data_IF_986895658091
#
_entry.id   IF_986895658091
#
_cell.length_a   1.000
_cell.length_b   1.000
_cell.length_c   1.000
_cell.angle_alpha   90.00
_cell.angle_beta   90.00
_cell.angle_gamma   90.00
#
_symmetry.space_group_name_H-M   'P 1'
#
loop_
_entity.id
_entity.type
_entity.pdbx_description
1 polymer ?
#
# COMPACT_ATOMS: atom_id res chain seq x y z
N UNK A 1 13.83 13.98 -30.06
CA UNK A 1 13.32 13.15 -29.53
C UNK A 1 11.97 12.86 -28.93
N UNK A 2 11.37 13.21 -29.71
CA UNK A 2 9.12 13.47 -29.60
C UNK A 2 8.67 12.67 -30.34
N UNK A 3 9.25 12.23 -31.11
CA UNK A 3 8.38 10.86 -32.11
C UNK A 3 8.60 9.07 -31.90
N UNK A 4 9.60 9.22 -31.28
CA UNK A 4 10.04 7.73 -30.87
C UNK A 4 9.09 7.45 -29.54
N UNK A 5 8.75 8.03 -28.93
CA UNK A 5 7.88 7.97 -27.36
C UNK A 5 6.36 7.72 -27.81
N UNK A 6 5.82 8.74 -28.72
CA UNK A 6 4.54 8.48 -29.37
C UNK A 6 4.21 7.16 -29.89
N UNK A 7 5.36 6.69 -30.35
CA UNK A 7 5.23 4.94 -31.25
C UNK A 7 4.91 4.11 -30.45
N UNK A 8 5.71 4.07 -29.13
CA UNK A 8 5.69 2.99 -28.19
C UNK A 8 4.95 3.12 -27.15
N UNK A 9 3.62 4.31 -27.15
CA UNK A 9 2.74 4.28 -26.16
C UNK A 9 1.14 3.41 -27.32
N UNK A 10 1.44 3.78 -28.57
CA UNK A 10 0.17 3.45 -29.69
C UNK A 10 0.85 1.90 -29.42
N UNK A 11 1.63 1.52 -29.48
CA UNK A 11 1.80 -0.43 -29.38
C UNK A 11 1.41 -1.15 -28.57
N UNK A 12 1.53 -0.05 -27.39
CA UNK A 12 0.77 -1.32 -25.96
C UNK A 12 -0.84 -1.29 -26.05
N UNK A 13 -1.52 -0.17 -26.74
CA UNK A 13 -3.02 -0.45 -26.31
C UNK A 13 -3.52 -1.48 -27.86
N UNK A 14 -2.41 -2.23 -28.79
CA UNK A 14 -3.19 -3.45 -29.57
C UNK A 14 -2.44 -4.67 -29.59
N UNK A 15 -2.47 -4.37 -28.09
CA UNK A 15 -1.76 -6.09 -28.17
C UNK A 15 -3.18 -6.96 -27.25
N UNK A 16 -4.44 -6.46 -27.02
CA UNK A 16 -5.69 -7.05 -26.50
C UNK A 16 -6.49 -7.91 -27.22
N UNK A 17 -6.17 -7.77 -28.57
CA UNK A 17 -7.08 -8.08 -29.56
C UNK A 17 -6.56 -9.46 -30.85
N UNK A 18 -5.99 -10.58 -29.92
CA UNK A 18 -5.79 -11.40 -30.71
C UNK A 18 -5.41 -12.48 -30.03
N UNK A 19 -6.44 -13.56 -29.94
CA UNK A 19 -6.31 -14.77 -29.55
C UNK A 19 -7.66 -15.38 -30.12
N UNK A 20 -8.28 -16.03 -31.50
CA UNK A 20 -9.30 -17.36 -31.21
C UNK A 20 -8.45 -18.19 -32.94
N UNK A 21 -8.53 -19.32 -32.53
CA UNK A 21 -8.40 -20.11 -34.03
C UNK A 21 -9.31 -20.99 -34.32
N UNK A 22 -9.94 -20.47 -35.43
CA UNK A 22 -10.96 -21.86 -36.33
C UNK A 22 -11.58 -22.63 -36.23
N UNK A 23 -12.82 -22.45 -37.08
CA UNK A 23 -13.39 -23.85 -37.92
C UNK A 23 -14.47 -22.50 -38.63
N UNK A 24 -14.73 -23.21 -40.40
CA UNK A 24 -15.67 -22.76 -40.71
C UNK A 24 -16.50 -23.78 -40.89
N UNK A 25 -17.89 -23.19 -41.07
CA UNK A 25 -18.88 -24.16 -41.70
C UNK A 25 -19.83 -23.29 -42.68
N UNK A 26 -20.01 -23.08 -43.67
CA UNK A 26 -21.21 -22.57 -44.60
C UNK A 26 -22.21 -23.18 -44.52
N UNK A 27 -23.38 -22.74 -44.26
CA UNK A 27 -24.90 -22.53 -45.30
C UNK A 27 -25.76 -21.31 -44.79
N UNK A 28 -25.76 -20.93 -46.72
CA UNK A 28 -27.21 -20.38 -47.00
C UNK A 28 -28.21 -20.02 -45.93
N UNK A 29 -28.52 -18.75 -47.07
CA UNK A 29 -29.75 -17.86 -47.06
C UNK A 29 -30.87 -18.43 -46.02
N UNK A 30 -31.53 -17.09 -45.42
CA UNK A 30 -32.92 -17.24 -45.27
C UNK A 30 -33.44 -15.56 -44.65
N UNK A 31 -33.78 -14.71 -45.54
CA UNK A 31 -34.38 -13.44 -45.02
C UNK A 31 -35.29 -13.52 -43.90
N UNK A 32 -35.14 -11.91 -43.23
CA UNK A 32 -36.42 -11.46 -42.75
C UNK A 32 -36.07 -9.95 -42.43
N UNK A 33 -37.13 -9.03 -42.97
CA UNK A 33 -37.71 -8.25 -43.29
C UNK A 33 -37.18 -6.94 -42.26
N UNK A 34 -36.76 -5.57 -42.65
CA UNK A 34 -36.52 -4.65 -42.08
C UNK A 34 -38.31 -4.22 -41.65
N UNK A 35 -38.13 -3.29 -40.59
CA UNK A 35 -38.32 -1.78 -41.25
C UNK A 35 -37.61 -0.80 -40.09
N UNK A 36 -37.76 0.41 -41.52
CA UNK A 36 -36.78 1.90 -41.81
C UNK A 36 -37.14 2.71 -40.71
N UNK A 37 -36.68 3.44 -39.75
CA UNK A 37 -36.59 5.08 -39.18
C UNK A 37 -35.63 5.79 -39.62
N UNK A 38 -35.88 6.39 -40.87
CA UNK A 38 -35.48 7.69 -41.09
C UNK A 38 -34.66 8.65 -39.39
N UNK A 39 -33.76 9.68 -39.27
CA UNK A 39 -33.34 10.47 -40.34
C UNK A 39 -32.69 11.69 -38.81
N UNK A 40 -31.42 12.34 -39.17
CA UNK A 40 -31.17 13.45 -38.94
C UNK A 40 -30.23 13.17 -37.49
N UNK A 41 -28.51 13.50 -37.57
CA UNK A 41 -27.49 14.11 -38.05
C UNK A 41 -27.38 15.20 -37.17
N UNK A 42 -26.13 14.70 -36.34
CA UNK A 42 -25.29 15.47 -35.52
C UNK A 42 -24.18 14.71 -34.91
N UNK A 43 -23.16 15.79 -35.36
CA UNK A 43 -21.67 15.22 -35.10
C UNK A 43 -21.87 16.14 -34.01
N UNK A 44 -21.31 15.89 -32.57
CA UNK A 44 -20.60 16.99 -31.91
C UNK A 44 -19.65 15.94 -31.05
N UNK A 45 -18.45 16.83 -30.91
CA UNK A 45 -17.69 16.10 -30.16
C UNK A 45 -17.38 16.04 -28.50
N UNK A 46 -16.47 15.47 -27.91
CA UNK A 46 -16.07 15.62 -26.47
C UNK A 46 -16.56 16.69 -25.91
N UNK A 47 -16.83 16.03 -24.13
CA UNK A 47 -16.99 16.60 -22.93
C UNK A 47 -16.51 15.65 -22.15
N UNK A 48 -15.91 14.87 -21.66
CA UNK A 48 -14.56 14.47 -21.08
C UNK A 48 -13.87 15.36 -19.65
N UNK A 49 -15.10 15.95 -18.72
CA UNK A 49 -14.17 16.52 -17.51
C UNK A 49 -15.67 16.75 -16.55
N UNK A 50 -15.52 15.64 -15.81
CA UNK A 50 -16.42 16.14 -14.28
C UNK A 50 -16.04 14.97 -13.33
N UNK A 51 -15.58 14.07 -13.45
CA UNK A 51 -14.97 13.65 -12.25
C UNK A 51 -13.69 13.39 -11.06
N UNK A 52 -13.21 14.73 -10.66
CA UNK A 52 -12.05 14.93 -9.89
C UNK A 52 -12.03 16.07 -8.77
N UNK A 53 -12.80 15.89 -7.59
CA UNK A 53 -12.90 16.52 -6.68
C UNK A 53 -11.76 16.09 -5.73
N UNK A 54 -10.67 17.28 -5.67
CA UNK A 54 -8.94 16.73 -5.60
C UNK A 54 -8.95 17.53 -4.17
N UNK A 55 -8.98 16.77 -3.19
CA UNK A 55 -8.54 17.15 -1.71
C UNK A 55 -7.55 16.54 -1.23
N UNK A 56 -6.71 15.96 -1.44
CA UNK A 56 -5.62 15.40 -0.83
C UNK A 56 -4.83 14.86 -2.13
N UNK A 57 -3.74 16.19 -2.59
CA UNK A 57 -3.16 15.87 -4.04
C UNK A 57 -2.15 14.96 -3.77
N UNK A 58 -2.13 13.32 -4.71
CA UNK A 58 -1.70 12.90 -4.72
C UNK A 58 0.03 13.59 -5.38
N UNK A 59 0.98 13.16 -4.76
CA UNK A 59 2.34 14.05 -5.56
C UNK A 59 3.05 13.16 -6.02
N UNK A 60 2.80 12.95 -7.12
CA UNK A 60 3.16 12.20 -8.36
C UNK A 60 5.22 11.99 -8.32
N UNK A 61 5.58 13.25 -7.76
CA UNK A 61 7.35 13.31 -7.83
C UNK A 61 7.70 12.47 -6.62
N UNK A 62 6.91 12.33 -5.25
CA UNK A 62 7.21 11.59 -4.80
C UNK A 62 7.30 10.22 -4.27
N UNK A 63 6.64 9.71 -5.54
CA UNK A 63 6.56 8.51 -5.27
C UNK A 63 6.78 7.43 -6.78
N UNK A 64 7.90 6.42 -7.45
CA UNK A 64 7.69 6.03 -8.18
C UNK A 64 6.95 4.70 -8.38
N UNK A 65 6.10 4.50 -9.43
CA UNK A 65 5.18 3.60 -10.20
C UNK A 65 5.80 2.30 -10.35
N UNK A 66 5.65 1.32 -10.24
CA UNK A 66 6.18 0.19 -10.50
C UNK A 66 5.16 -1.00 -10.89
N UNK A 67 5.04 -0.90 -12.48
CA UNK A 67 3.62 -2.00 -12.71
C UNK A 67 4.25 -3.25 -13.28
N UNK A 68 4.05 -4.66 -12.66
CA UNK A 68 4.82 -5.76 -12.56
C UNK A 68 3.96 -6.54 -13.95
N UNK A 69 4.42 -7.81 -14.51
CA UNK A 69 4.33 -8.18 -15.68
C UNK A 69 2.35 -8.89 -15.69
N UNK A 70 2.01 -8.52 -14.31
CA UNK A 70 1.07 -9.45 -14.23
C UNK A 70 -0.08 -8.34 -13.85
N UNK A 71 0.43 -7.11 -13.94
CA UNK A 71 -0.13 -5.61 -14.03
C UNK A 71 -0.49 -5.43 -12.49
N UNK A 72 0.43 -5.52 -11.85
CA UNK A 72 0.19 -5.33 -10.35
C UNK A 72 1.21 -3.99 -9.70
N UNK A 73 0.58 -3.22 -9.04
CA UNK A 73 1.10 -1.86 -8.93
C UNK A 73 1.69 -1.79 -7.68
N UNK A 74 2.50 -0.82 -7.79
CA UNK A 74 3.51 -0.82 -6.37
C UNK A 74 3.42 0.71 -6.52
N UNK A 75 3.90 1.51 -5.25
CA UNK A 75 3.94 2.33 -4.79
C UNK A 75 5.52 2.96 -3.89
N UNK A 76 6.58 3.80 -5.02
CA UNK A 76 7.47 3.46 -3.49
C UNK A 76 7.90 4.82 -3.77
N UNK A 77 7.93 5.56 -2.53
CA UNK A 77 8.68 6.48 -2.19
C UNK A 77 10.11 6.71 -2.25
N UNK A 78 10.33 7.75 -3.11
CA UNK A 78 11.68 8.26 -3.72
C UNK A 78 12.51 8.73 -2.44
N UNK A 79 13.44 7.76 -1.86
CA UNK A 79 14.74 8.32 -0.91
C UNK A 79 15.27 9.54 -1.42
N UNK A 80 15.20 10.62 -0.93
CA UNK A 80 16.10 11.99 -1.24
C UNK A 80 17.30 11.26 -0.96
N UNK A 81 18.15 11.91 -2.40
CA UNK A 81 19.68 11.80 -2.82
C UNK A 81 20.31 12.64 -1.71
N UNK A 82 20.95 11.85 -0.86
CA UNK A 82 21.89 12.25 -0.18
C UNK A 82 22.78 12.63 -0.35
N UNK A 83 23.40 14.20 -0.01
CA UNK A 83 24.34 15.24 -0.57
C UNK A 83 25.30 14.48 -0.68
N UNK A 84 25.95 14.63 -1.76
CA UNK A 84 27.66 13.94 -2.17
C UNK A 84 28.74 14.66 -1.27
N UNK A 85 28.81 14.31 0.12
CA UNK A 85 30.09 14.97 0.98
C UNK A 85 31.26 14.86 0.32
N UNK A 86 31.63 15.98 -0.34
CA UNK A 86 32.92 15.87 -0.70
C UNK A 86 34.03 15.62 -0.22
N UNK A 87 34.80 14.69 -0.66
CA UNK A 87 36.31 14.40 0.06
C UNK A 87 37.71 15.19 0.21
N UNK A 88 37.67 15.87 1.04
CA UNK A 88 38.91 16.74 1.48
C UNK A 88 39.70 16.30 2.29
N UNK A 89 40.60 15.40 1.78
CA UNK A 89 42.18 15.09 2.59
C UNK A 89 42.97 15.64 3.13
N UNK A 90 43.44 15.89 4.29
CA UNK A 90 44.78 16.78 3.75
C UNK A 90 44.88 18.14 4.67
N UNK A 91 45.32 18.13 6.21
CA UNK A 91 46.40 18.33 6.85
C UNK A 91 46.39 18.64 8.10
N UNK A 92 46.96 17.54 9.21
CA UNK A 92 47.05 18.56 10.61
C UNK A 92 48.58 18.85 10.95
N UNK A 93 48.40 19.86 11.38
CA UNK A 93 49.60 20.34 12.45
C UNK A 93 49.17 20.90 13.89
N UNK A 94 50.06 20.27 14.12
CA UNK A 94 50.32 20.25 15.88
C UNK A 94 49.97 21.52 16.90
N UNK A 95 49.51 21.62 18.24
CA UNK A 95 50.35 22.50 18.69
C UNK A 95 49.86 23.74 19.70
N UNK A 96 48.92 23.62 20.88
CA UNK A 96 48.77 24.79 21.69
C UNK A 96 48.30 26.13 21.70
N UNK A 97 47.48 26.55 23.31
CA UNK A 97 47.32 27.34 24.18
C UNK A 97 46.14 28.18 23.89
N UNK A 98 45.10 27.94 24.81
CA UNK A 98 44.17 28.73 25.83
C UNK A 98 43.85 30.74 24.71
N UNK A 99 42.73 30.47 25.30
CA UNK A 99 41.90 31.62 25.89
C UNK A 99 40.29 31.28 25.49
N UNK A 100 39.49 31.19 26.62
CA UNK A 100 37.72 31.19 26.94
C UNK A 100 37.35 32.79 26.30
N UNK A 101 36.27 33.07 25.89
CA UNK A 101 34.84 31.91 25.65
C UNK A 101 34.23 33.05 24.61
N UNK A 102 33.33 31.85 24.14
CA UNK A 102 31.89 32.77 23.48
C UNK A 102 30.96 31.21 23.56
N UNK A 103 30.13 30.78 24.58
CA UNK A 103 29.00 30.28 24.04
C UNK A 103 28.64 30.56 23.23
N UNK A 104 27.61 29.96 22.48
CA UNK A 104 26.30 29.24 22.05
C UNK A 104 25.94 27.87 21.82
N UNK A 105 26.26 27.09 22.94
CA UNK A 105 25.87 25.82 22.79
C UNK A 105 24.11 25.40 22.62
N UNK A 106 23.68 25.51 21.30
CA UNK A 106 22.00 24.88 21.05
C UNK A 106 22.64 23.13 21.64
N UNK A 107 22.14 22.90 22.79
CA UNK A 107 21.10 21.88 23.62
C UNK A 107 20.72 21.50 22.79
N UNK A 108 21.08 20.33 21.95
CA UNK A 108 19.90 19.38 21.73
C UNK A 108 19.53 18.40 22.45
N UNK A 109 18.72 19.09 23.38
CA UNK A 109 18.09 18.22 24.29
C UNK A 109 17.58 16.99 24.20
N UNK A 110 18.54 15.79 24.39
CA UNK A 110 18.48 14.58 24.66
C UNK A 110 16.76 14.04 25.43
N UNK A 111 15.82 14.59 24.56
CA UNK A 111 14.74 13.47 25.43
C UNK A 111 14.97 11.87 25.18
N UNK A 112 14.96 11.86 27.08
CA UNK A 112 14.92 10.30 27.18
C UNK A 112 13.53 9.66 26.55
N UNK A 113 13.82 8.91 25.71
CA UNK A 113 12.85 8.39 25.09
C UNK A 113 12.07 7.61 25.59
N UNK A 114 10.43 8.03 26.16
CA UNK A 114 9.97 7.22 27.08
C UNK A 114 9.97 5.55 26.45
N UNK A 115 10.00 4.93 27.52
CA UNK A 115 10.28 3.75 26.85
C UNK A 115 8.64 2.80 25.82
N UNK A 116 9.04 2.40 24.74
CA UNK A 116 7.95 2.15 23.89
C UNK A 116 6.48 1.32 24.67
N UNK A 117 5.22 1.88 24.94
CA UNK A 117 4.22 1.28 25.27
C UNK A 117 3.79 -0.25 24.96
N UNK A 118 4.58 -0.89 23.87
CA UNK A 118 4.37 -2.00 23.32
C UNK A 118 5.76 -3.02 23.46
N UNK A 119 5.28 -4.23 23.30
CA UNK A 119 6.72 -5.40 23.71
C UNK A 119 7.23 -5.36 22.05
N UNK A 120 8.67 -5.32 21.97
CA UNK A 120 9.10 -6.19 20.43
C UNK A 120 8.18 -7.03 19.82
N UNK A 121 7.79 -8.29 20.72
CA UNK A 121 6.98 -8.68 19.75
C UNK A 121 5.76 -8.37 19.67
N UNK A 122 5.15 -7.39 19.75
CA UNK A 122 3.89 -6.75 19.36
C UNK A 122 4.31 -6.22 18.48
N UNK A 123 5.18 -5.58 18.17
CA UNK A 123 6.08 -5.03 16.75
C UNK A 123 6.27 -5.80 15.77
N UNK A 124 7.02 -6.78 16.32
CA UNK A 124 7.37 -8.12 15.23
C UNK A 124 5.95 -8.36 14.89
N UNK A 125 5.06 -8.86 15.75
CA UNK A 125 3.74 -9.72 14.87
C UNK A 125 3.23 -8.41 14.25
N UNK A 126 2.93 -7.64 14.48
CA UNK A 126 2.08 -6.38 13.96
C UNK A 126 3.08 -5.81 12.55
N UNK A 127 4.50 -6.31 12.30
CA UNK A 127 5.27 -5.42 11.18
C UNK A 127 4.79 -6.51 10.27
N UNK A 128 4.92 -7.71 10.87
CA UNK A 128 4.78 -8.64 9.71
C UNK A 128 3.55 -9.12 9.42
N UNK A 129 2.48 -8.70 9.93
CA UNK A 129 1.03 -8.89 9.74
C UNK A 129 0.85 -7.30 8.58
N UNK A 130 0.98 -6.17 8.97
CA UNK A 130 0.84 -5.31 7.96
C UNK A 130 1.99 -5.38 6.57
N UNK A 131 3.04 -5.87 6.42
CA UNK A 131 3.67 -6.31 5.63
C UNK A 131 2.94 -7.52 4.70
N UNK A 132 2.31 -8.66 5.27
CA UNK A 132 1.51 -9.49 4.73
C UNK A 132 0.40 -9.50 3.69
N UNK A 133 -0.53 -8.02 4.93
CA UNK A 133 -1.78 -7.28 4.23
C UNK A 133 -1.76 -6.41 3.16
N UNK A 134 -0.25 -5.59 3.35
CA UNK A 134 -0.89 -4.51 3.02
C UNK A 134 0.87 -4.08 2.05
N UNK A 135 1.97 -4.66 2.34
CA UNK A 135 2.65 -4.79 2.16
C UNK A 135 3.30 -4.12 0.37
N UNK A 136 2.31 -4.28 -0.46
CA UNK A 136 2.48 -3.33 -1.80
C UNK A 136 1.94 -1.80 -1.68
N UNK A 137 1.03 -1.78 -0.93
CA UNK A 137 0.71 -0.47 -0.76
C UNK A 137 1.40 0.45 -0.29
N UNK A 138 0.55 1.96 -0.38
CA UNK A 138 1.49 3.36 -0.30
C UNK A 138 2.10 3.13 1.58
N UNK A 139 2.66 3.88 2.22
CA UNK A 139 2.63 4.01 3.59
C UNK A 139 1.02 4.62 4.30
N UNK A 140 0.49 5.47 3.95
CA UNK A 140 -0.32 5.53 4.45
C UNK A 140 -2.02 4.35 4.32
N UNK A 141 -1.18 3.52 3.63
CA UNK A 141 -2.21 2.26 3.33
C UNK A 141 -1.75 1.28 4.80
N UNK A 142 -0.53 0.97 4.82
CA UNK A 142 0.03 0.26 5.99
C UNK A 142 0.14 0.64 7.13
N UNK A 143 0.14 2.04 7.42
CA UNK A 143 -0.44 2.69 8.93
C UNK A 143 -2.13 2.48 9.34
N UNK A 144 -2.66 2.26 8.09
CA UNK A 144 -4.37 2.58 7.94
C UNK A 144 -4.61 0.86 8.23
N UNK A 145 -3.80 -0.21 7.88
CA UNK A 145 -3.80 -1.25 8.43
C UNK A 145 -3.22 -2.20 9.87
N UNK A 146 -2.47 -1.14 10.63
CA UNK A 146 -1.79 -1.38 11.81
C UNK A 146 -3.23 -0.87 12.58
N UNK A 147 -3.93 0.67 12.16
CA UNK A 147 -4.57 1.28 13.24
C UNK A 147 -5.71 0.73 13.24
N UNK A 148 -6.33 -0.41 12.32
CA UNK A 148 -7.18 -1.77 12.36
C UNK A 148 -7.38 -2.66 13.18
N UNK A 149 -5.65 -2.89 13.70
CA UNK A 149 -5.45 -3.47 14.49
C UNK A 149 -5.61 -2.89 15.92
N UNK A 150 -5.12 -2.13 16.08
CA UNK A 150 -5.30 -1.00 17.36
C UNK A 150 -6.44 -0.98 17.88
N UNK A 151 -7.20 -0.23 16.81
CA UNK A 151 -8.69 0.25 17.24
C UNK A 151 -9.79 -0.83 17.54
N UNK A 152 -9.40 -2.44 16.96
CA UNK A 152 -10.47 -3.40 17.73
C UNK A 152 -9.48 -4.16 19.09
N UNK A 153 -8.59 -3.75 19.19
CA UNK A 153 -7.89 -3.81 20.75
C UNK A 153 -8.69 -3.10 21.83
N UNK A 154 -8.44 -1.28 21.50
CA UNK A 154 -8.92 -0.56 22.03
C UNK A 154 -10.82 -0.44 22.38
N UNK A 155 -11.49 -0.76 20.81
CA UNK A 155 -13.12 -1.26 20.56
C UNK A 155 -13.98 -2.29 21.71
N UNK A 156 -14.58 -1.80 22.23
CA UNK A 156 -15.92 -2.48 23.18
C UNK A 156 -16.08 -3.37 22.15
N UNK A 157 -16.81 -2.79 20.92
CA UNK A 157 -17.17 -3.88 20.23
C UNK A 157 -16.50 -5.70 20.27
N UNK A 158 -14.88 -5.47 20.46
CA UNK A 158 -14.30 -6.60 20.30
C UNK A 158 -13.97 -6.75 21.45
N UNK A 159 -15.15 -6.91 22.52
CA UNK A 159 -14.18 -7.04 24.09
C UNK A 159 -13.95 -8.35 24.18
N UNK A 160 -13.91 -9.41 23.60
CA UNK A 160 -13.89 -10.84 23.31
C UNK A 160 -11.66 -10.61 22.88
N UNK A 161 -11.14 -9.65 22.55
CA UNK A 161 -9.73 -9.33 22.57
C UNK A 161 -9.06 -8.42 22.75
N UNK A 162 -8.27 -8.31 23.49
CA UNK A 162 -8.18 -6.90 24.20
C UNK A 162 -6.15 -7.16 24.34
N UNK A 163 -5.71 -8.15 23.51
CA UNK A 163 -4.18 -7.52 22.93
C UNK A 163 -3.86 -8.09 21.24
N UNK A 164 -2.92 -7.51 20.79
CA UNK A 164 -2.49 -7.40 19.26
C UNK A 164 -2.61 -8.80 18.95
N UNK A 165 -1.96 -10.36 19.56
CA UNK A 165 -2.05 -11.24 19.17
C UNK A 165 -3.39 -11.72 19.10
N UNK A 166 -4.34 -11.34 19.80
CA UNK A 166 -5.58 -12.21 20.02
C UNK A 166 -6.38 -11.53 18.89
N UNK A 167 -6.10 -10.01 18.39
CA UNK A 167 -6.79 -9.63 17.54
C UNK A 167 -6.58 -10.00 15.90
N UNK A 168 -5.35 -10.29 16.12
CA UNK A 168 -4.73 -11.30 14.60
C UNK A 168 -4.91 -12.26 13.95
N UNK A 169 -5.24 -12.74 15.77
CA UNK A 169 -5.74 -14.50 15.25
C UNK A 169 -7.27 -14.51 15.42
N UNK A 170 -8.26 -13.30 15.64
CA UNK A 170 -10.04 -13.45 15.92
C UNK A 170 -10.42 -14.31 14.52
N UNK A 171 -11.29 -15.48 15.15
CA UNK A 171 -12.23 -15.85 14.21
C UNK A 171 -13.75 -15.89 14.78
N UNK A 172 -13.86 -15.03 15.80
CA UNK A 172 -15.33 -15.64 16.27
C UNK A 172 -16.26 -15.06 15.33
N UNK A 173 -16.47 -13.51 14.64
CA UNK A 173 -17.16 -13.30 13.81
C UNK A 173 -16.53 -13.54 12.03
N UNK A 174 -15.78 -12.62 11.94
CA UNK A 174 -15.78 -12.95 10.73
C UNK A 174 -13.91 -12.92 10.52
N UNK A 175 -13.16 -13.46 9.54
CA UNK A 175 -11.48 -13.82 9.32
C UNK A 175 -11.00 -11.74 8.30
N UNK A 176 -10.78 -10.99 9.42
CA UNK A 176 -10.14 -10.02 8.90
C UNK A 176 -8.70 -10.60 7.94
N UNK A 177 -8.02 -11.16 8.78
CA UNK A 177 -6.72 -11.59 8.44
C UNK A 177 -6.39 -12.68 8.00
N UNK A 178 -6.85 -12.33 6.75
CA UNK A 178 -6.29 -13.90 5.78
C UNK A 178 -5.16 -14.66 5.83
N UNK A 179 -4.06 -13.49 6.21
CA UNK A 179 -2.76 -13.90 5.74
C UNK A 179 -2.34 -15.03 7.03
N UNK A 180 -3.47 -15.46 8.05
CA UNK A 180 -2.97 -15.96 9.05
C UNK A 180 -3.22 -16.95 9.01
N UNK A 181 -4.19 -17.65 7.98
CA UNK A 181 -4.51 -19.06 7.33
C UNK A 181 -3.63 -20.08 7.05
N UNK A 182 -3.21 -21.15 7.52
CA UNK A 182 -2.26 -21.99 6.83
C UNK A 182 -2.85 -22.46 5.68
N UNK A 183 -1.39 -22.60 4.36
CA UNK A 183 -1.68 -23.38 3.14
C UNK A 183 -1.54 -24.88 4.11
N UNK A 184 -2.74 -25.80 3.13
CA UNK A 184 -2.61 -27.05 3.69
C UNK A 184 -1.90 -28.18 3.00
N UNK A 185 -0.77 -27.47 2.13
CA UNK A 185 0.10 -28.08 1.45
C UNK A 185 1.77 -27.69 2.48
N UNK A 186 1.63 -26.88 2.51
CA UNK A 186 3.16 -26.07 2.99
C UNK A 186 2.59 -26.09 5.00
N UNK A 187 1.86 -25.99 5.36
CA UNK A 187 1.89 -25.85 7.26
C UNK A 187 1.73 -24.48 7.18
N UNK A 188 2.22 -23.56 6.70
CA UNK A 188 3.04 -22.15 6.63
C UNK A 188 1.45 -21.09 6.01
N UNK A 189 1.15 -19.89 6.86
CA UNK A 189 0.43 -18.88 6.64
C UNK A 189 1.57 -17.98 5.80
N UNK A 190 0.55 -17.33 5.62
CA UNK A 190 1.90 -16.04 4.74
C UNK A 190 2.59 -14.86 5.51
N UNK A 191 1.61 -14.91 6.71
CA UNK A 191 2.33 -14.38 8.17
C UNK A 191 3.60 -15.18 8.61
N UNK A 192 3.27 -16.50 8.83
CA UNK A 192 4.11 -16.82 9.05
C UNK A 192 5.65 -16.83 8.27
N UNK A 193 5.62 -16.99 6.80
CA UNK A 193 6.39 -16.61 6.15
C UNK A 193 6.99 -14.90 6.36
N UNK A 194 6.39 -14.13 6.20
CA UNK A 194 6.61 -12.59 7.12
C UNK A 194 7.24 -12.86 8.13
N UNK A 195 6.87 -13.75 8.96
CA UNK A 195 7.64 -13.80 10.67
C UNK A 195 9.12 -13.99 10.35
N UNK A 196 9.12 -15.17 9.38
CA UNK A 196 10.50 -15.80 8.83
C UNK A 196 11.59 -14.81 8.42
N UNK A 197 10.78 -14.00 7.31
CA UNK A 197 11.74 -13.15 6.24
C UNK A 197 12.08 -11.93 7.40
N UNK A 198 11.46 -11.83 8.36
CA UNK A 198 11.47 -10.41 9.74
C UNK A 198 12.63 -11.35 10.37
N UNK A 199 12.84 -12.18 11.01
CA UNK A 199 13.82 -13.12 11.90
C UNK A 199 15.25 -12.89 11.46
N UNK A 200 14.81 -13.79 10.03
CA UNK A 200 16.42 -14.25 9.16
C UNK A 200 16.47 -13.19 8.38
N UNK A 201 16.14 -11.86 8.05
CA UNK A 201 16.31 -11.12 7.06
C UNK A 201 16.19 -11.63 5.18
N UNK A 202 15.91 -12.44 5.58
CA UNK A 202 16.14 -13.73 4.03
C UNK A 202 14.55 -13.29 3.21
N UNK A 203 14.44 -12.89 2.17
CA UNK A 203 13.49 -12.32 1.77
C UNK A 203 13.68 -13.39 0.20
N UNK A 204 12.69 -14.13 -0.21
CA UNK A 204 13.14 -15.40 -0.77
C UNK A 204 11.85 -15.16 -2.10
N UNK A 205 11.31 -14.29 -2.46
CA UNK A 205 10.54 -13.82 -3.84
C UNK A 205 10.99 -13.25 -4.51
N UNK A 206 10.24 -12.49 -5.41
CA UNK A 206 10.89 -12.22 -7.19
C UNK A 206 12.06 -11.39 -6.93
N UNK A 207 11.89 -9.97 -6.05
CA UNK A 207 12.32 -9.06 -6.01
C UNK A 207 12.60 -9.50 -4.32
N UNK A 208 13.86 -9.62 -4.05
CA UNK A 208 14.06 -9.58 -2.33
C UNK A 208 14.19 -8.00 -1.87
N UNK A 209 14.76 -7.20 -2.44
CA UNK A 209 14.83 -5.66 -2.53
C UNK A 209 13.55 -5.10 -1.94
N UNK A 210 12.99 -5.01 -3.05
CA UNK A 210 11.42 -4.62 -2.84
C UNK A 210 11.24 -5.27 -1.66
N UNK A 211 10.55 -6.53 -1.46
CA UNK A 211 10.09 -6.98 -0.04
C UNK A 211 10.82 -6.46 0.98
N UNK A 212 12.53 -6.83 0.89
CA UNK A 212 13.29 -5.91 2.44
C UNK A 212 12.80 -4.41 2.54
N UNK A 213 12.50 -3.82 1.56
CA UNK A 213 11.76 -2.37 1.63
C UNK A 213 10.38 -1.79 2.04
N UNK A 214 9.94 -2.99 1.60
CA UNK A 214 8.17 -3.27 1.90
C UNK A 214 8.10 -3.30 3.29
N UNK A 215 8.98 -4.33 4.12
CA UNK A 215 9.19 -4.72 5.49
C UNK A 215 9.51 -3.33 6.29
N UNK A 216 10.73 -2.73 5.70
CA UNK A 216 11.07 -1.11 6.70
C UNK A 216 9.67 -0.56 6.37
N UNK A 217 9.18 -0.37 5.80
CA UNK A 217 8.20 0.87 5.39
C UNK A 217 7.26 0.09 6.49
N UNK A 218 6.51 -1.28 6.63
CA UNK A 218 5.93 -1.59 7.00
C UNK A 218 5.69 -1.48 9.13
N UNK A 219 7.35 -1.82 9.46
CA UNK A 219 7.92 -1.56 10.61
C UNK A 219 7.92 0.10 11.08
N UNK A 220 8.28 0.67 9.85
CA UNK A 220 7.92 2.50 10.32
C UNK A 220 6.54 2.72 10.70
N UNK A 221 5.15 1.89 10.04
CA UNK A 221 3.98 2.82 9.82
C UNK A 221 3.03 1.66 10.97
N UNK A 222 3.94 0.88 11.70
CA UNK A 222 3.81 -0.02 12.60
C UNK A 222 4.07 0.60 14.16
N UNK A 223 5.73 1.80 14.16
CA UNK A 223 6.07 1.93 14.72
C UNK A 223 5.08 3.34 15.29
N UNK A 224 4.78 4.16 13.94
CA UNK A 224 4.08 4.90 13.95
C UNK A 224 2.50 5.37 14.35
N UNK A 225 1.76 3.98 14.26
CA UNK A 225 0.89 3.72 15.00
C UNK A 225 0.82 3.45 16.60
N UNK A 226 1.71 2.92 16.50
CA UNK A 226 2.13 2.21 18.20
C UNK A 226 2.09 3.35 19.72
N UNK A 227 3.10 4.14 18.35
CA UNK A 227 3.18 5.84 18.84
C UNK A 227 1.97 6.78 18.87
N UNK A 228 0.64 6.13 18.32
CA UNK A 228 -0.37 6.65 18.33
C UNK A 228 -1.21 7.33 17.23
N UNK A 229 0.03 7.60 16.12
CA UNK A 229 -0.77 8.01 14.49
C UNK A 229 -1.91 7.01 14.39
N UNK A 230 -2.59 7.97 14.05
CA UNK A 230 -3.60 7.33 13.32
C UNK A 230 -4.51 8.37 11.90
N UNK A 231 -4.69 7.54 11.22
CA UNK A 231 -4.87 8.07 9.31
C UNK A 231 -6.67 7.26 9.15
N UNK A 232 -7.31 6.48 10.07
CA UNK A 232 -8.38 6.24 9.06
C UNK A 232 -9.40 6.48 10.77
N UNK A 233 -9.30 6.74 11.89
CA UNK A 233 -10.31 7.54 12.68
C UNK A 233 -10.74 5.78 13.51
N UNK A 234 -11.83 5.39 13.34
CA UNK A 234 -12.32 4.48 14.88
C UNK A 234 -12.80 3.38 13.71
N UNK A 235 -12.68 2.82 12.04
CA UNK A 235 -12.49 1.82 11.56
C UNK A 235 -12.35 1.01 11.95
N UNK A 236 -13.11 -0.29 11.86
CA UNK A 236 -12.74 -1.49 12.88
C UNK A 236 -11.98 -2.33 11.42
N UNK A 237 -12.82 -2.40 10.26
CA UNK A 237 -12.77 -3.41 8.96
C UNK A 237 -11.92 -3.07 7.93
N UNK A 238 -11.14 -3.37 6.61
CA UNK A 238 -10.98 -3.19 5.38
C UNK A 238 -11.06 -4.52 4.73
N UNK A 239 -11.18 -3.94 3.41
CA UNK A 239 -11.34 -5.03 2.48
C UNK A 239 -10.53 -4.58 1.47
N UNK A 240 -10.22 -5.22 -0.09
CA UNK A 240 -9.95 -4.59 -1.44
C UNK A 240 -11.31 -3.84 -1.86
N UNK A 241 -10.50 -2.94 -2.38
CA UNK A 241 -11.78 -1.41 -2.87
C UNK A 241 -11.83 -2.09 -4.44
N UNK A 242 -12.45 -3.35 -4.93
CA UNK A 242 -12.67 -3.96 -5.98
C UNK A 242 -14.53 -3.59 -6.37
N UNK A 243 -14.64 -4.40 -7.41
CA UNK A 243 -16.53 -4.79 -7.70
C UNK A 243 -17.12 -5.31 -6.62
N UNK A 244 -16.66 -5.88 -6.04
CA UNK A 244 -17.27 -6.25 -4.55
C UNK A 244 -17.67 -5.53 -3.41
N UNK A 245 -16.86 -4.41 -3.41
CA UNK A 245 -16.98 -3.12 -2.37
C UNK A 245 -17.79 -2.31 -2.64
N UNK A 246 -18.69 -2.73 -3.50
CA UNK A 246 -19.77 -1.72 -3.86
C UNK A 246 -20.78 -1.85 -2.56
N UNK A 247 -21.13 -3.41 -2.32
CA UNK A 247 -22.11 -3.41 -1.31
C UNK A 247 -21.63 -2.85 0.14
N UNK A 248 -20.27 -2.54 0.20
CA UNK A 248 -19.71 -1.77 1.42
C UNK A 248 -20.39 -0.50 1.34
N UNK A 249 -20.52 0.41 0.15
CA UNK A 249 -20.30 1.19 0.17
C UNK A 249 -21.83 1.73 0.47
N UNK A 250 -22.43 1.13 -0.62
CA UNK A 250 -23.90 0.91 -0.51
C UNK A 250 -24.86 1.03 1.73
N UNK A 251 -24.16 -0.03 1.82
CA UNK A 251 -24.11 -0.45 3.15
C UNK A 251 -23.78 0.37 4.31
N UNK A 252 -22.50 1.07 4.17
CA UNK A 252 -21.89 2.25 5.49
C UNK A 252 -21.78 3.08 4.72
N UNK A 253 -22.38 4.40 5.27
CA UNK A 253 -22.37 5.66 4.99
C UNK A 253 -20.89 6.39 5.13
N UNK A 254 -20.29 5.90 5.90
CA UNK A 254 -19.10 5.95 6.82
C UNK A 254 -18.03 4.88 6.01
N UNK A 255 -17.05 5.58 5.41
CA UNK A 255 -15.66 4.89 4.77
C UNK A 255 -15.20 5.63 4.25
N UNK A 256 -13.05 5.03 4.27
CA UNK A 256 -12.40 5.80 4.03
C UNK A 256 -11.59 5.14 3.18
N UNK A 257 -11.03 5.09 1.45
CA UNK A 257 -10.12 4.55 0.77
C UNK A 257 -8.58 5.28 0.66
N UNK A 258 -8.20 4.23 0.90
CA UNK A 258 -6.53 4.74 1.10
C UNK A 258 -5.70 3.79 -0.09
N UNK A 259 -4.92 3.66 -1.10
CA UNK A 259 -4.38 2.98 -2.00
C UNK A 259 -5.59 1.93 -2.59
N UNK A 260 -5.50 0.61 -2.54
CA UNK A 260 -6.60 -0.22 -2.97
C UNK A 260 -7.24 -0.89 -1.94
N UNK A 261 -7.79 -0.48 -0.80
CA UNK A 261 -7.82 -0.84 0.49
C UNK A 261 -9.43 0.53 0.77
N UNK A 262 -10.66 -0.03 1.15
CA UNK A 262 -11.52 0.33 1.78
C UNK A 262 -11.76 0.39 3.34
N UNK A 263 -11.44 1.17 4.01
CA UNK A 263 -11.78 0.60 5.52
C UNK A 263 -13.30 1.47 6.00
N UNK A 264 -13.74 0.53 6.92
CA UNK A 264 -14.89 0.70 6.90
C UNK A 264 -15.11 0.54 8.59
N UNK A 265 -16.02 0.99 9.46
CA UNK A 265 -16.68 0.40 10.76
C UNK A 265 -17.67 -0.28 10.83
N UNK A 266 -18.19 -1.92 11.35
CA UNK A 266 -19.19 -2.35 11.52
C UNK A 266 -20.00 -1.73 12.36
N UNK A 267 -21.32 -2.15 12.97
CA UNK A 267 -22.09 -1.51 13.76
C UNK A 267 -22.25 -2.79 14.54
#
# INVERSE_FOLDING_TARGET
MSRILKLKLLLALLAVFFILPGRNIIAHASELEVPVADSAGGEETADEEDLLGTDGLFDPELYEIYVDEQGQVYYIEKEPAAPEIGDATGNIPDSAENDEPAEEAQEVDKKEADKPSYTEDDLRLLACLVYAEAGNQPYEGMLAVANVVLNRVKSSVYSHVNTIEEVIYDRKWAVQFSVTIKNSKTGKSMLDKALEAYDTGVFTGKNPEAEKKAMKRAIKAVKAALNGENNIGNFLCFRLNNSSAKKIKQKYSDYKIIGDHIFYRTK
#
